data_IF_807189671653
#
_entry.id   IF_807189671653
#
_cell.length_a   1.000
_cell.length_b   1.000
_cell.length_c   1.000
_cell.angle_alpha   90.00
_cell.angle_beta   90.00
_cell.angle_gamma   90.00
#
_symmetry.space_group_name_H-M   'P 1'
#
loop_
_entity.id
_entity.type
_entity.pdbx_description
1 polymer ?
#
# COMPACT_ATOMS: atom_id res chain seq x y z
N UNK A 1 -14.22 -10.50 4.82
CA UNK A 1 -13.95 -8.37 4.77
C UNK A 1 -12.52 -8.21 5.11
N UNK A 2 -12.24 -6.86 4.65
CA UNK A 2 -10.83 -6.08 5.17
C UNK A 2 -11.40 -4.96 5.20
N UNK A 3 -10.76 -4.99 7.18
CA UNK A 3 -10.78 -4.05 7.73
C UNK A 3 -8.97 -3.13 8.07
N UNK A 4 -9.74 -2.14 8.00
CA UNK A 4 -8.24 -1.00 8.10
C UNK A 4 -8.45 -0.40 9.19
N UNK A 5 -7.46 -0.38 10.17
CA UNK A 5 -7.22 0.98 11.06
C UNK A 5 -6.04 1.55 11.65
N UNK A 6 -5.63 2.24 12.34
CA UNK A 6 -4.34 3.10 13.20
C UNK A 6 -4.21 1.47 14.28
N UNK A 7 -3.01 1.62 15.29
CA UNK A 7 -2.36 0.76 16.33
C UNK A 7 -3.36 0.76 17.07
N UNK A 8 -3.33 0.15 18.32
CA UNK A 8 -4.51 0.13 19.32
C UNK A 8 -3.53 0.78 20.89
N UNK A 9 -4.19 1.82 21.52
CA UNK A 9 -3.73 2.51 22.32
C UNK A 9 -3.01 1.31 23.95
N UNK A 10 -2.65 0.29 23.74
CA UNK A 10 -2.66 -0.54 24.36
C UNK A 10 -1.65 -0.13 25.72
N UNK A 11 -0.31 0.40 25.08
CA UNK A 11 0.44 0.54 26.30
C UNK A 11 1.36 0.09 27.00
N UNK A 12 2.38 0.68 28.02
CA UNK A 12 3.05 -0.52 28.68
C UNK A 12 2.36 -0.67 29.77
N UNK A 13 0.97 -0.45 30.47
CA UNK A 13 -0.07 -0.24 31.38
C UNK A 13 -0.64 -1.72 30.25
N UNK A 14 -0.60 -2.18 29.40
CA UNK A 14 -1.43 -2.91 28.82
C UNK A 14 -3.27 -2.81 29.00
N UNK A 15 -3.16 -1.72 28.66
CA UNK A 15 -5.19 -0.93 28.65
C UNK A 15 -5.63 -1.74 27.48
N UNK A 16 -7.10 -1.73 28.08
CA UNK A 16 -7.69 -2.25 27.46
C UNK A 16 -9.17 -1.90 26.57
N UNK A 17 -9.78 -1.88 25.77
CA UNK A 17 -10.84 -1.13 25.79
C UNK A 17 -11.82 -1.82 24.71
N UNK A 18 -12.88 -2.25 25.82
CA UNK A 18 -13.93 -3.27 25.84
C UNK A 18 -15.08 -2.77 24.60
N UNK A 19 -15.30 -1.90 24.06
CA UNK A 19 -15.79 -0.82 23.03
C UNK A 19 -14.96 -1.45 21.44
N UNK A 20 -13.67 -1.56 21.70
CA UNK A 20 -12.73 -1.90 20.50
C UNK A 20 -12.48 -3.07 20.66
N UNK A 21 -13.09 -4.03 21.26
CA UNK A 21 -12.59 -5.67 21.48
C UNK A 21 -14.23 -6.16 20.79
N UNK A 22 -15.18 -5.37 21.50
CA UNK A 22 -16.73 -5.39 20.26
C UNK A 22 -16.56 -4.84 19.28
N UNK A 23 -16.20 -4.41 18.88
CA UNK A 23 -16.45 -3.54 17.45
C UNK A 23 -15.35 -4.62 16.16
N UNK A 24 -14.71 -4.93 16.97
CA UNK A 24 -13.38 -5.95 16.14
C UNK A 24 -14.20 -7.01 16.20
N UNK A 25 -14.83 -8.06 16.98
CA UNK A 25 -15.73 -9.10 17.43
C UNK A 25 -16.86 -8.79 16.06
N UNK A 26 -17.27 -7.71 16.11
CA UNK A 26 -18.19 -7.74 15.46
C UNK A 26 -18.35 -7.34 14.23
N UNK A 27 -17.41 -7.28 13.68
CA UNK A 27 -16.99 -6.81 12.33
C UNK A 27 -16.63 -8.04 11.12
N UNK A 28 -15.57 -8.57 12.26
CA UNK A 28 -15.03 -9.85 11.62
C UNK A 28 -15.67 -11.13 11.92
N UNK A 29 -16.47 -11.09 12.87
CA UNK A 29 -16.90 -12.57 13.06
C UNK A 29 -18.23 -12.48 12.70
N UNK A 30 -18.88 -11.37 12.02
CA UNK A 30 -20.08 -11.10 11.55
C UNK A 30 -20.53 -12.37 9.98
N UNK A 31 -19.80 -13.23 9.26
CA UNK A 31 -19.55 -13.62 8.70
C UNK A 31 -19.83 -15.62 9.14
N UNK A 32 -21.35 -15.42 8.86
CA UNK A 32 -22.02 -16.89 9.66
C UNK A 32 -21.30 -17.99 9.37
N UNK A 33 -21.70 -18.95 10.19
CA UNK A 33 -22.07 -20.46 10.11
C UNK A 33 -21.45 -21.13 9.00
N UNK A 34 -20.22 -20.89 8.17
CA UNK A 34 -18.86 -21.47 7.65
C UNK A 34 -17.95 -22.35 8.16
N UNK A 35 -18.13 -22.76 9.75
CA UNK A 35 -17.30 -23.33 10.33
C UNK A 35 -17.79 -24.79 10.07
N UNK A 36 -18.57 -25.49 9.59
CA UNK A 36 -18.73 -26.81 9.06
C UNK A 36 -17.92 -27.40 7.70
N UNK A 37 -17.13 -26.57 6.71
CA UNK A 37 -16.31 -26.88 5.78
C UNK A 37 -15.19 -26.94 5.91
N UNK A 38 -14.42 -25.79 6.88
CA UNK A 38 -13.29 -25.51 7.38
C UNK A 38 -12.64 -25.29 8.95
N UNK A 39 -12.32 -26.30 9.51
CA UNK A 39 -12.36 -25.77 10.74
C UNK A 39 -10.80 -24.82 11.10
N UNK A 40 -10.71 -23.36 10.24
CA UNK A 40 -9.86 -23.15 10.68
C UNK A 40 -9.83 -22.37 12.02
N UNK A 41 -8.12 -22.84 12.78
CA UNK A 41 -8.26 -22.33 14.24
C UNK A 41 -8.63 -21.22 14.94
N UNK A 42 -8.64 -20.17 14.06
CA UNK A 42 -8.54 -18.56 14.16
C UNK A 42 -10.16 -18.12 13.61
N UNK A 43 -10.70 -17.33 13.84
CA UNK A 43 -12.06 -16.93 13.73
C UNK A 43 -11.67 -15.69 12.32
N UNK A 44 -10.73 -15.18 13.00
CA UNK A 44 -10.26 -14.13 11.68
C UNK A 44 -8.59 -13.78 12.45
N UNK A 45 -8.55 -12.71 11.41
CA UNK A 45 -6.65 -12.44 11.44
C UNK A 45 -6.80 -10.98 11.95
N UNK A 46 -5.80 -10.93 12.59
CA UNK A 46 -5.41 -8.97 12.26
C UNK A 46 -3.41 -9.38 12.38
N UNK A 47 -3.11 -8.17 10.91
CA UNK A 47 -1.95 -7.93 10.05
C UNK A 47 -1.98 -6.30 10.77
N UNK A 48 -0.63 -7.02 10.90
CA UNK A 48 0.30 -5.38 12.43
C UNK A 48 1.42 -5.61 10.83
N UNK A 49 1.54 -4.82 9.94
CA UNK A 49 2.12 -4.19 8.82
C UNK A 49 3.46 -4.16 9.51
N UNK A 50 4.11 -3.83 10.83
CA UNK A 50 5.48 -3.87 11.22
C UNK A 50 5.90 -5.09 11.58
N UNK A 51 7.15 -4.94 12.06
CA UNK A 51 7.61 -6.19 12.41
C UNK A 51 7.64 -5.42 14.04
N UNK A 52 7.53 -7.32 14.90
CA UNK A 52 7.39 -7.15 15.72
C UNK A 52 8.52 -6.31 17.19
N UNK A 53 9.82 -5.53 16.57
CA UNK A 53 10.41 -4.95 17.23
C UNK A 53 9.77 -3.56 17.26
N UNK A 54 9.22 -3.17 15.99
CA UNK A 54 8.41 -1.68 16.04
C UNK A 54 7.41 -1.78 16.53
N UNK A 55 6.92 -2.57 16.58
CA UNK A 55 5.76 -3.03 17.70
C UNK A 55 5.63 -2.81 18.69
N UNK A 56 6.92 -3.46 19.61
CA UNK A 56 7.21 -3.07 20.87
C UNK A 56 7.62 -1.80 21.36
N UNK A 57 8.52 -1.25 20.31
CA UNK A 57 8.77 -0.17 20.48
C UNK A 57 7.26 0.94 20.46
N UNK A 58 6.72 0.87 19.50
CA UNK A 58 5.58 1.43 20.08
C UNK A 58 4.40 1.60 21.02
N UNK A 59 4.27 0.07 21.55
CA UNK A 59 3.97 0.02 22.92
C UNK A 59 4.34 0.47 23.88
N UNK A 60 5.93 0.54 24.11
CA UNK A 60 7.06 1.66 25.11
C UNK A 60 6.23 2.99 24.86
N UNK A 61 5.50 3.59 23.92
CA UNK A 61 5.50 5.25 23.58
C UNK A 61 3.52 4.94 23.77
N UNK A 62 2.73 4.23 24.79
CA UNK A 62 1.11 4.18 24.86
C UNK A 62 0.86 3.50 23.70
N UNK A 63 1.43 3.17 22.60
CA UNK A 63 0.67 2.52 21.36
C UNK A 63 0.42 1.03 21.49
N UNK A 64 1.03 0.40 20.34
CA UNK A 64 1.00 -1.03 20.32
C UNK A 64 0.32 -2.05 19.41
N UNK A 65 0.32 -3.30 19.83
CA UNK A 65 -0.44 -4.70 18.93
C UNK A 65 -1.46 -5.12 20.03
N UNK A 66 -2.64 -5.69 19.53
CA UNK A 66 -3.69 -6.67 20.34
C UNK A 66 -3.14 -7.73 20.86
N UNK A 67 -3.65 -7.89 21.94
CA UNK A 67 -3.17 -9.14 22.55
C UNK A 67 -4.51 -10.04 22.03
N UNK A 68 -4.07 -11.36 21.48
CA UNK A 68 -4.71 -12.50 21.31
C UNK A 68 -5.60 -13.04 22.72
N UNK A 69 -5.35 -12.89 23.68
CA UNK A 69 -6.18 -13.06 24.87
C UNK A 69 -6.84 -12.41 25.10
N UNK A 70 -6.65 -10.74 24.50
CA UNK A 70 -8.34 -10.31 24.47
C UNK A 70 -9.37 -10.05 23.54
N UNK A 71 -8.65 -10.25 21.96
CA UNK A 71 -9.12 -10.46 21.19
C UNK A 71 -9.30 -11.88 20.64
N UNK A 72 -10.31 -12.44 21.64
CA UNK A 72 -10.43 -13.90 21.12
C UNK A 72 -10.75 -14.41 19.66
N UNK A 73 -9.91 -15.86 19.66
CA UNK A 73 -10.07 -16.16 17.98
C UNK A 73 -9.53 -15.54 17.01
N UNK A 74 -8.85 -14.27 17.47
CA UNK A 74 -7.91 -13.93 16.57
C UNK A 74 -6.33 -14.43 16.62
N UNK A 75 -5.78 -14.35 15.26
CA UNK A 75 -4.47 -14.36 14.87
C UNK A 75 -3.66 -13.18 14.95
N UNK A 76 -2.67 -12.73 15.32
CA UNK A 76 -2.03 -11.88 15.36
C UNK A 76 -0.81 -12.10 13.91
N UNK A 77 -0.71 -11.45 13.22
CA UNK A 77 0.88 -11.58 12.35
C UNK A 77 1.48 -10.28 11.84
N UNK A 78 2.70 -10.08 12.03
CA UNK A 78 3.64 -9.17 11.79
C UNK A 78 4.20 -9.33 10.57
N UNK A 79 3.88 -8.57 9.38
CA UNK A 79 4.45 -8.19 8.26
C UNK A 79 5.87 -8.10 7.82
N UNK A 80 6.78 -7.28 9.07
CA UNK A 80 7.93 -6.67 8.74
C UNK A 80 8.22 -5.77 7.86
N UNK A 81 7.66 -4.94 7.31
CA UNK A 81 7.33 -3.89 6.53
C UNK A 81 7.84 -2.73 7.38
N UNK A 82 8.95 -2.24 6.85
CA UNK A 82 9.51 -1.05 7.55
C UNK A 82 9.14 0.31 7.38
N UNK A 83 9.84 1.43 8.01
CA UNK A 83 9.06 2.50 8.37
C UNK A 83 9.37 3.12 7.10
N UNK A 84 8.55 5.15 7.37
CA UNK A 84 8.80 6.02 6.02
C UNK A 84 10.17 6.42 5.72
N UNK A 85 11.30 6.09 7.53
CA UNK A 85 12.85 6.63 6.93
C UNK A 85 13.29 5.56 6.24
N UNK A 86 13.51 4.42 6.32
CA UNK A 86 14.23 3.29 5.58
C UNK A 86 13.55 3.51 4.13
N UNK A 87 12.30 3.42 3.53
CA UNK A 87 11.96 3.53 2.07
C UNK A 87 12.64 4.95 1.88
N UNK A 88 12.18 6.15 2.63
CA UNK A 88 13.42 7.63 1.74
C UNK A 88 14.80 6.59 1.31
N UNK A 89 15.40 6.09 2.57
CA UNK A 89 16.87 5.82 2.58
C UNK A 89 17.11 5.17 1.58
N UNK A 90 16.15 3.92 1.08
CA UNK A 90 16.06 2.96 -0.05
C UNK A 90 16.03 3.58 -1.35
N UNK A 91 15.44 4.75 -1.15
CA UNK A 91 15.17 5.38 -2.96
C UNK A 91 16.35 6.51 -2.96
N UNK A 92 16.37 6.74 -1.66
CA UNK A 92 17.79 8.01 -2.28
C UNK A 92 18.70 6.80 -2.45
N UNK A 93 18.91 5.73 -2.25
CA UNK A 93 20.18 4.79 -2.42
C UNK A 93 20.13 4.35 -3.92
N UNK A 94 19.18 3.85 -4.32
CA UNK A 94 18.35 3.59 -5.63
C UNK A 94 18.67 4.57 -6.59
N UNK A 95 18.03 6.08 -6.48
CA UNK A 95 18.09 7.10 -7.40
C UNK A 95 19.80 7.40 -7.27
N UNK A 96 20.93 7.07 -6.52
CA UNK A 96 22.58 7.25 -6.51
C UNK A 96 22.60 6.64 -8.02
N UNK A 97 21.44 5.17 -7.82
CA UNK A 97 22.91 4.17 -8.74
C UNK A 97 22.38 4.89 -10.27
N UNK A 98 21.57 5.62 -10.53
CA UNK A 98 21.00 6.24 -11.93
C UNK A 98 21.49 7.82 -11.89
N UNK A 99 23.21 8.26 -10.86
CA UNK A 99 23.53 9.41 -11.39
C UNK A 99 24.52 9.55 -12.54
N UNK A 100 24.33 9.85 -13.72
CA UNK A 100 24.97 9.96 -14.90
C UNK A 100 26.00 10.37 -14.92
N UNK A 101 26.66 11.33 -13.38
CA UNK A 101 27.94 11.85 -13.45
C UNK A 101 29.10 9.92 -12.93
N UNK A 102 27.84 9.15 -12.48
CA UNK A 102 28.98 8.06 -11.76
C UNK A 102 29.29 7.48 -12.83
N UNK A 103 30.59 6.89 -13.25
CA UNK A 103 31.06 6.37 -14.14
C UNK A 103 31.66 4.87 -14.31
N UNK A 104 30.69 4.62 -13.17
CA UNK A 104 31.34 3.31 -12.88
C UNK A 104 30.62 1.93 -13.42
N UNK A 105 31.45 1.03 -13.69
CA UNK A 105 31.15 0.03 -14.49
C UNK A 105 29.76 -1.03 -14.37
N UNK A 106 28.34 -1.84 -15.59
CA UNK A 106 27.53 -2.15 -14.59
C UNK A 106 27.58 -3.05 -13.69
N UNK A 107 28.52 -4.02 -13.42
CA UNK A 107 28.62 -4.60 -12.47
C UNK A 107 28.38 -4.10 -11.25
N UNK A 108 29.15 -2.78 -11.08
CA UNK A 108 28.36 -1.53 -9.77
C UNK A 108 26.83 -1.27 -10.15
N UNK A 109 26.77 -1.27 -10.93
CA UNK A 109 25.22 -0.82 -11.10
C UNK A 109 24.17 -1.91 -10.03
N UNK A 110 24.12 -3.09 -10.98
CA UNK A 110 23.26 -4.21 -10.37
C UNK A 110 23.93 -4.35 -8.63
N UNK A 111 24.80 -4.38 -8.27
CA UNK A 111 25.25 -4.53 -7.07
C UNK A 111 24.58 -2.93 -6.21
N UNK A 112 24.64 -1.93 -7.00
CA UNK A 112 24.12 -0.66 -6.30
C UNK A 112 22.69 -0.96 -6.22
N UNK A 113 21.59 -1.17 -7.00
CA UNK A 113 20.39 -1.67 -7.37
C UNK A 113 20.07 -2.63 -5.91
N UNK A 114 20.56 -3.54 -5.63
CA UNK A 114 20.65 -4.38 -4.49
C UNK A 114 20.70 -3.81 -2.98
N UNK A 115 21.85 -3.21 -3.07
CA UNK A 115 22.52 -2.53 -2.07
C UNK A 115 21.68 -1.48 -1.40
N UNK A 116 20.76 -0.88 -2.61
CA UNK A 116 19.53 0.14 -2.13
C UNK A 116 18.78 -0.83 -1.15
N UNK A 117 18.11 -1.87 -1.30
CA UNK A 117 16.98 -2.11 -0.57
C UNK A 117 15.72 -1.67 -1.20
N UNK A 118 15.90 -0.95 -2.30
CA UNK A 118 14.75 -1.03 -2.86
C UNK A 118 13.92 -2.19 -3.18
N UNK A 119 14.13 -3.00 -3.95
CA UNK A 119 13.12 -4.27 -4.58
C UNK A 119 12.99 -5.11 -3.41
N UNK A 120 13.79 -5.29 -2.11
CA UNK A 120 13.31 -5.96 -1.12
C UNK A 120 12.25 -5.44 -0.17
N UNK A 121 11.38 -3.96 -0.44
CA UNK A 121 10.71 -3.16 0.25
C UNK A 121 9.48 -3.59 -1.00
N UNK A 122 10.26 -3.55 -2.17
CA UNK A 122 9.20 -3.73 -3.10
C UNK A 122 8.21 -5.11 -3.24
N UNK A 123 8.88 -6.60 -3.01
CA UNK A 123 8.68 -7.79 -2.26
C UNK A 123 8.00 -7.93 -1.08
N UNK A 124 8.67 -6.63 0.01
CA UNK A 124 7.56 -6.79 1.46
C UNK A 124 6.02 -6.69 1.22
N UNK A 125 5.94 -5.47 0.68
CA UNK A 125 5.11 -4.62 0.35
C UNK A 125 3.63 -6.26 -0.31
N UNK A 126 4.43 -6.72 -1.28
CA UNK A 126 3.74 -7.52 -2.56
C UNK A 126 3.16 -8.69 -1.35
N UNK A 127 4.06 -8.97 -0.87
CA UNK A 127 4.19 -10.32 0.26
C UNK A 127 2.99 -9.96 0.99
N UNK A 128 3.39 -9.38 1.56
CA UNK A 128 2.19 -8.57 2.99
C UNK A 128 0.38 -8.66 2.20
N UNK A 129 0.77 -8.08 1.09
CA UNK A 129 -0.35 -7.77 0.16
C UNK A 129 -1.12 -9.13 -0.20
N UNK A 130 -0.30 -10.01 -0.44
CA UNK A 130 -0.49 -11.04 -0.94
C UNK A 130 -1.40 -12.27 0.33
N UNK A 131 -0.18 -12.19 0.83
CA UNK A 131 -0.97 -13.38 2.15
C UNK A 131 -2.25 -12.41 2.91
N UNK A 132 -2.75 -11.05 2.85
CA UNK A 132 -3.70 -10.84 3.23
C UNK A 132 -4.65 -10.96 2.21
N UNK A 133 -4.61 -10.94 0.83
CA UNK A 133 -5.30 -11.41 -0.22
C UNK A 133 -5.99 -13.06 0.10
N UNK A 134 -4.83 -13.69 0.07
CA UNK A 134 -4.96 -15.01 0.41
C UNK A 134 -5.88 -15.84 2.01
N UNK A 135 -5.82 -15.27 3.10
CA UNK A 135 -6.41 -15.18 4.16
C UNK A 135 -7.88 -14.93 3.97
N UNK A 136 -8.55 -13.51 2.81
CA UNK A 136 -9.95 -13.50 2.74
C UNK A 136 -10.02 -14.67 1.54
N UNK A 137 -9.27 -15.07 0.39
CA UNK A 137 -9.59 -15.38 -0.58
C UNK A 137 -9.94 -16.95 -0.26
N UNK A 138 -8.38 -17.91 -0.34
CA UNK A 138 -8.43 -19.07 0.13
C UNK A 138 -8.89 -19.58 2.00
N UNK A 139 -8.77 -18.63 2.68
CA UNK A 139 -9.16 -19.04 4.06
C UNK A 139 -10.43 -18.67 4.86
N UNK A 140 -11.00 -17.78 3.59
CA UNK A 140 -12.18 -17.40 4.13
C UNK A 140 -12.86 -17.06 4.93
N UNK A 141 -11.87 -16.19 5.35
CA UNK A 141 -11.39 -15.19 6.84
C UNK A 141 -11.29 -13.89 6.90
N UNK A 142 -11.89 -12.80 7.91
CA UNK A 142 -11.75 -11.45 7.67
C UNK A 142 -10.49 -11.20 8.27
N UNK A 143 -9.72 -10.28 8.02
CA UNK A 143 -9.06 -9.72 8.30
C UNK A 143 -8.58 -8.22 8.48
N UNK A 144 -8.20 -7.87 10.12
CA UNK A 144 -7.97 -6.46 10.24
C UNK A 144 -6.53 -6.28 10.06
N UNK A 145 -6.43 -5.39 9.31
CA UNK A 145 -4.99 -4.49 9.14
C UNK A 145 -4.95 -2.95 9.37
N UNK A 146 -3.62 -3.19 9.89
CA UNK A 146 -3.00 -1.86 10.17
C UNK A 146 -1.84 -1.43 10.63
N UNK A 147 -1.02 -0.70 10.50
CA UNK A 147 0.44 -0.25 10.59
C UNK A 147 0.76 0.75 12.62
N UNK A 148 1.55 2.03 11.99
CA UNK A 148 1.18 2.66 13.02
C UNK A 148 0.11 3.53 13.39
N UNK A 149 0.22 4.65 12.22
CA UNK A 149 -0.98 5.22 12.26
C UNK A 149 -1.93 4.80 10.83
N UNK A 150 -1.82 3.80 10.27
CA UNK A 150 -2.59 3.41 9.79
C UNK A 150 -3.27 3.86 8.11
N UNK A 151 -1.98 4.92 7.56
CA UNK A 151 -2.32 5.44 6.49
C UNK A 151 -0.91 5.73 5.37
N UNK A 152 0.28 4.87 5.96
CA UNK A 152 1.01 4.66 5.05
C UNK A 152 1.34 2.92 4.52
N UNK A 153 1.74 2.13 4.99
CA UNK A 153 1.87 0.14 4.81
C UNK A 153 0.36 0.20 4.78
N UNK A 154 -0.48 0.60 5.72
CA UNK A 154 -1.94 -0.15 5.28
C UNK A 154 -2.30 0.36 4.19
N UNK A 155 -2.54 1.49 3.68
CA UNK A 155 -2.83 1.79 2.12
C UNK A 155 -2.40 1.02 1.12
N UNK A 156 -0.98 0.73 1.35
CA UNK A 156 -0.01 -0.42 0.28
C UNK A 156 -1.06 -1.42 0.55
N UNK A 157 -1.02 -2.08 1.20
CA UNK A 157 -1.51 -3.59 1.44
C UNK A 157 -2.95 -3.89 1.25
N UNK A 158 -4.13 -2.98 1.77
CA UNK A 158 -4.85 -3.07 0.90
C UNK A 158 -5.85 -2.51 -0.03
N UNK A 159 -4.63 -1.43 -0.82
CA UNK A 159 -5.36 -1.43 -2.22
C UNK A 159 -4.29 -2.52 -3.30
N UNK A 160 -3.41 -2.89 -2.78
CA UNK A 160 -3.06 -4.03 -3.53
C UNK A 160 -3.64 -5.54 -3.60
N UNK A 161 -3.77 -5.51 -2.32
CA UNK A 161 -5.36 -7.18 -2.65
C UNK A 161 -6.12 -6.94 -2.95
N UNK A 162 -6.95 -5.40 -2.74
CA UNK A 162 -7.98 -5.33 -3.08
C UNK A 162 -8.00 -5.66 -5.18
N UNK A 163 -6.54 -4.77 -5.75
CA UNK A 163 -5.86 -4.88 -7.14
C UNK A 163 -5.93 -6.55 -7.24
N UNK A 164 -5.42 -7.29 -6.38
CA UNK A 164 -5.46 -9.12 -6.07
C UNK A 164 -6.90 -9.55 -6.33
N UNK A 165 -7.57 -9.21 -5.51
CA UNK A 165 -8.96 -9.91 -5.09
C UNK A 165 -10.11 -9.49 -6.36
N UNK A 166 -10.65 -8.34 -6.75
CA UNK A 166 -11.45 -7.50 -7.37
C UNK A 166 -10.98 -7.08 -8.59
N UNK A 167 -11.35 -7.68 -10.05
CA UNK A 167 -11.18 -7.22 -11.63
C UNK A 167 -11.65 -6.06 -11.50
N UNK A 168 -12.62 -5.28 -10.98
CA UNK A 168 -13.04 -3.79 -11.13
C UNK A 168 -11.86 -3.17 -10.76
N UNK A 169 -11.30 -2.55 -9.75
CA UNK A 169 -9.83 -2.21 -9.15
C UNK A 169 -8.70 -2.58 -10.45
N UNK A 170 -8.58 -3.44 -11.45
CA UNK A 170 -7.84 -3.25 -12.49
C UNK A 170 -7.97 -2.93 -13.83
N UNK A 171 -9.31 -1.92 -14.49
CA UNK A 171 -10.17 -1.33 -15.01
C UNK A 171 -9.61 0.30 -14.75
N UNK A 172 -9.24 1.22 -15.66
CA UNK A 172 -9.10 2.39 -15.56
C UNK A 172 -10.08 3.49 -14.41
N UNK A 173 -11.43 3.02 -14.30
CA UNK A 173 -12.11 3.29 -13.49
C UNK A 173 -11.82 2.95 -12.52
N UNK A 174 -12.06 2.01 -11.84
CA UNK A 174 -11.79 1.05 -11.12
C UNK A 174 -10.41 1.37 -10.20
N UNK A 175 -9.45 1.94 -10.95
CA UNK A 175 -8.32 1.70 -10.47
C UNK A 175 -8.07 3.59 -9.81
N UNK A 176 -8.85 4.30 -10.60
CA UNK A 176 -9.26 5.49 -10.16
C UNK A 176 -9.61 5.84 -8.82
N UNK A 177 -10.89 4.69 -8.53
CA UNK A 177 -11.52 4.90 -7.69
C UNK A 177 -10.93 4.38 -6.49
N UNK A 178 -10.16 3.32 -6.33
CA UNK A 178 -8.93 2.96 -5.70
C UNK A 178 -8.31 3.63 -5.27
N UNK A 179 -7.48 4.54 -5.94
CA UNK A 179 -6.55 5.59 -5.27
C UNK A 179 -7.43 6.92 -5.20
N UNK A 180 -8.47 6.91 -5.10
CA UNK A 180 -9.45 8.19 -4.45
C UNK A 180 -9.73 7.89 -2.93
N UNK A 181 -10.51 6.43 -3.17
CA UNK A 181 -10.82 5.69 -1.91
C UNK A 181 -9.28 5.09 -0.99
N UNK A 182 -8.44 4.25 -0.93
CA UNK A 182 -7.50 3.69 0.00
C UNK A 182 -6.72 4.67 0.23
N UNK A 183 -6.17 5.71 -0.81
CA UNK A 183 -5.14 6.87 -0.46
C UNK A 183 -5.63 7.88 -0.20
N UNK A 184 -6.56 8.61 -1.40
CA UNK A 184 -6.75 10.10 -0.80
C UNK A 184 -7.57 10.55 0.39
N UNK A 185 -9.54 9.93 0.50
CA UNK A 185 -9.98 9.79 1.61
C UNK A 185 -9.64 9.12 2.51
N UNK A 186 -8.77 7.80 2.98
CA UNK A 186 -8.12 7.19 3.71
C UNK A 186 -6.96 8.33 4.31
N UNK A 187 -6.84 9.50 3.76
CA UNK A 187 -5.72 9.98 4.39
C UNK A 187 -4.17 9.86 4.33
N UNK A 188 -3.61 9.16 3.44
CA UNK A 188 -2.61 8.95 3.40
C UNK A 188 -2.20 10.68 2.78
N UNK A 189 -0.67 10.83 4.02
CA UNK A 189 -0.18 12.24 4.01
C UNK A 189 0.50 12.65 2.66
N UNK A 190 -0.28 12.78 1.58
CA UNK A 190 0.25 13.08 0.45
C UNK A 190 1.36 14.35 0.62
N UNK A 191 0.73 15.50 0.67
CA UNK A 191 1.22 16.86 1.16
C UNK A 191 2.37 17.10 1.83
N UNK A 192 2.97 15.99 2.82
CA UNK A 192 3.85 15.69 3.45
C UNK A 192 4.62 14.90 3.22
N UNK A 193 4.36 13.70 2.87
CA UNK A 193 5.18 12.63 2.18
C UNK A 193 5.61 13.12 0.72
N UNK A 194 5.28 14.22 0.07
CA UNK A 194 6.16 14.61 -1.01
C UNK A 194 6.55 16.13 -0.75
N UNK A 195 6.20 16.66 -0.28
CA UNK A 195 6.79 17.97 0.53
C UNK A 195 6.01 18.70 -0.53
N UNK A 196 4.69 18.59 -0.97
CA UNK A 196 4.20 20.03 -1.46
C UNK A 196 4.08 21.65 -0.67
N UNK A 197 4.44 22.79 -1.42
CA UNK A 197 4.52 23.70 -1.14
C UNK A 197 5.63 23.92 -0.13
N UNK A 198 6.53 23.14 0.13
CA UNK A 198 7.19 23.63 1.88
C UNK A 198 8.58 23.78 1.25
N UNK A 199 9.33 24.45 1.74
CA UNK A 199 11.16 25.10 1.85
C UNK A 199 11.51 24.01 2.52
N UNK A 200 10.94 23.23 3.40
CA UNK A 200 11.36 22.20 4.33
C UNK A 200 12.27 21.20 3.78
N UNK A 201 12.95 21.17 2.29
CA UNK A 201 13.95 20.27 1.84
C UNK A 201 14.42 19.16 2.58
N UNK A 202 14.53 19.47 4.06
CA UNK A 202 15.26 18.16 4.72
C UNK A 202 13.99 17.50 5.98
N UNK A 203 12.75 17.70 5.91
CA UNK A 203 11.84 17.27 6.36
C UNK A 203 11.61 15.44 6.30
N UNK A 204 11.71 15.55 7.59
CA UNK A 204 12.04 13.86 7.81
C UNK A 204 11.12 12.90 7.65
N UNK A 205 9.92 13.31 7.06
CA UNK A 205 8.34 13.05 7.29
C UNK A 205 8.17 12.92 5.62
N UNK A 206 9.16 12.89 4.93
CA UNK A 206 9.09 12.97 3.15
C UNK A 206 9.75 10.93 3.04
N UNK A 207 8.74 10.72 2.38
CA UNK A 207 8.73 9.39 2.00
C UNK A 207 8.25 9.00 0.32
N UNK A 208 8.60 8.05 -0.19
CA UNK A 208 8.10 7.86 -1.76
C UNK A 208 7.12 6.41 -1.17
N UNK A 209 5.92 6.25 -0.29
CA UNK A 209 4.80 5.39 -0.42
C UNK A 209 4.70 4.99 -1.52
N UNK A 210 3.76 6.30 -2.05
CA UNK A 210 3.35 5.94 -3.15
C UNK A 210 3.65 5.24 -4.16
N UNK A 211 4.90 5.87 -4.55
CA UNK A 211 5.83 5.22 -5.84
C UNK A 211 5.97 4.26 -5.32
N UNK A 212 6.52 3.42 -4.56
CA UNK A 212 6.71 2.43 -4.19
C UNK A 212 5.74 1.52 -4.48
N UNK A 213 4.20 1.98 -3.73
CA UNK A 213 3.19 1.23 -4.17
C UNK A 213 2.81 1.03 -5.73
N UNK A 214 3.00 2.24 -6.56
CA UNK A 214 3.11 1.90 -8.44
C UNK A 214 4.05 1.04 -8.77
N UNK A 215 5.35 0.65 -7.83
CA UNK A 215 6.67 0.20 -8.39
C UNK A 215 5.91 -1.72 -7.98
N UNK A 216 5.25 -1.58 -7.33
CA UNK A 216 4.83 -3.23 -6.80
C UNK A 216 3.24 -3.49 -7.92
N UNK A 217 2.90 -2.30 -8.43
CA UNK A 217 1.83 -2.58 -9.02
C UNK A 217 2.40 -3.12 -10.82
N UNK A 218 2.91 -2.32 -10.89
CA UNK A 218 3.84 -2.53 -12.16
C UNK A 218 4.52 -3.90 -12.04
N UNK A 219 5.11 -4.34 -11.55
CA UNK A 219 5.34 -5.77 -11.01
C UNK A 219 3.96 -6.98 -10.95
N UNK A 220 3.23 -6.49 -10.87
CA UNK A 220 2.07 -7.22 -11.20
C UNK A 220 1.63 -6.68 -12.87
N UNK A 221 1.12 -5.88 -13.37
CA UNK A 221 1.42 -5.59 -14.31
C UNK A 221 2.46 -6.71 -15.48
N UNK A 222 3.57 -6.85 -15.12
CA UNK A 222 4.11 -7.51 -15.51
C UNK A 222 4.43 -9.31 -15.69
N UNK A 223 3.63 -9.67 -14.22
CA UNK A 223 3.54 -10.82 -13.88
C UNK A 223 1.96 -11.75 -14.64
N UNK A 224 1.45 -10.33 -15.24
CA UNK A 224 -0.08 -10.70 -15.40
C UNK A 224 -0.71 -9.69 -16.80
N UNK A 225 0.20 -10.10 -17.97
CA UNK A 225 -0.08 -8.72 -19.06
C UNK A 225 -1.40 -8.47 -19.32
N UNK A 226 -2.14 -9.79 -19.34
CA UNK A 226 -3.44 -8.97 -19.91
C UNK A 226 -4.46 -8.51 -19.11
N UNK A 227 -4.56 -9.07 -17.36
CA UNK A 227 -5.46 -8.76 -16.40
C UNK A 227 -5.39 -7.31 -15.62
N UNK A 228 -4.47 -6.26 -16.89
CA UNK A 228 -5.20 -4.78 -16.18
C UNK A 228 -5.22 -3.69 -17.20
N UNK A 229 -6.29 -3.21 -17.83
CA UNK A 229 -6.62 -2.38 -18.49
C UNK A 229 -5.80 -1.55 -18.69
N UNK A 230 -5.42 -0.79 -17.98
CA UNK A 230 -3.90 0.33 -17.90
C UNK A 230 -2.87 -0.24 -17.98
N UNK A 231 -2.00 0.30 -18.53
CA UNK A 231 -0.25 -0.01 -18.83
C UNK A 231 0.57 0.96 -18.18
N UNK A 232 1.75 1.07 -17.97
CA UNK A 232 2.86 0.72 -17.42
C UNK A 232 2.77 2.69 -16.96
N UNK A 233 2.24 2.80 -18.76
CA UNK A 233 2.50 4.80 -19.22
C UNK A 233 1.35 5.34 -17.90
N UNK A 234 0.40 4.95 -17.10
CA UNK A 234 -0.66 5.39 -16.27
C UNK A 234 0.49 5.50 -14.94
N UNK A 235 1.02 4.61 -14.54
CA UNK A 235 1.82 3.94 -13.52
C UNK A 235 2.97 5.37 -13.42
N UNK A 236 3.08 5.32 -14.72
CA UNK A 236 4.28 6.93 -14.73
C UNK A 236 3.72 8.53 -14.42
N UNK A 237 2.88 7.82 -15.56
CA UNK A 237 1.82 9.87 -15.48
C UNK A 237 1.35 10.16 -13.99
N UNK A 238 1.24 9.42 -12.52
CA UNK A 238 0.90 8.89 -11.84
C UNK A 238 1.88 9.57 -11.13
N UNK A 239 3.67 8.42 -11.10
CA UNK A 239 4.37 8.98 -10.21
C UNK A 239 4.81 10.24 -10.67
N UNK A 240 4.92 10.95 -12.13
CA UNK A 240 5.37 12.38 -12.22
C UNK A 240 3.99 13.24 -11.64
N UNK A 241 2.92 13.03 -11.17
CA UNK A 241 1.65 14.31 -11.10
C UNK A 241 1.32 13.87 -9.75
N UNK A 242 1.73 13.20 -8.79
CA UNK A 242 1.94 12.98 -7.19
C UNK A 242 2.74 14.09 -7.07
N UNK A 243 3.66 14.50 -7.52
CA UNK A 243 4.93 15.42 -6.97
C UNK A 243 4.63 17.25 -8.10
N UNK A 244 4.03 16.80 -9.22
CA UNK A 244 3.79 18.32 -9.99
C UNK A 244 2.82 19.59 -9.31
N UNK A 245 2.06 19.03 -8.21
CA UNK A 245 1.17 19.86 -8.14
C UNK A 245 0.04 20.60 -8.91
N UNK A 246 -0.26 19.74 -9.88
CA UNK A 246 -1.53 20.13 -11.26
C UNK A 246 -2.51 20.06 -10.71
N UNK A 247 -2.85 19.21 -10.20
CA UNK A 247 -3.90 18.51 -9.91
C UNK A 247 -4.20 18.26 -8.85
N UNK A 248 -5.37 18.40 -8.16
CA UNK A 248 -6.14 18.62 -6.51
C UNK A 248 -6.10 17.31 -6.06
N UNK A 249 -5.74 16.03 -6.43
CA UNK A 249 -6.05 14.68 -6.13
C UNK A 249 -5.27 14.24 -4.78
N UNK A 250 -3.62 14.84 -5.35
CA UNK A 250 -2.95 14.83 -4.13
C UNK A 250 -2.21 15.71 -3.66
N UNK A 251 -3.09 16.63 -3.49
CA UNK A 251 -2.57 18.30 -2.64
C UNK A 251 -1.91 18.32 -1.12
N UNK A 252 -2.95 17.28 -0.62
CA UNK A 252 -3.47 17.63 1.20
C UNK A 252 -3.41 16.47 1.57
N UNK A 253 -2.96 15.95 3.29
CA UNK A 253 -2.93 14.87 3.58
C UNK A 253 -4.45 14.32 4.15
N UNK A 254 -5.57 14.86 4.22
CA UNK A 254 -6.35 14.18 4.46
C UNK A 254 -8.05 14.72 3.35
N UNK A 255 -8.55 14.11 3.24
CA UNK A 255 -10.10 14.35 2.57
C UNK A 255 -10.50 15.99 2.91
N UNK A 256 -11.03 16.29 4.44
CA UNK A 256 -11.28 17.22 5.01
C UNK A 256 -10.89 18.36 4.50
N UNK A 257 -9.51 18.53 4.72
CA UNK A 257 -8.40 19.69 4.35
C UNK A 257 -8.82 19.91 2.71
N UNK A 258 -8.59 18.80 2.00
CA UNK A 258 -9.10 19.01 0.10
C UNK A 258 -10.57 19.45 0.20
N UNK A 259 -11.25 18.74 0.78
CA UNK A 259 -12.63 19.18 0.54
C UNK A 259 -12.82 21.08 0.96
N UNK A 260 -11.93 20.67 1.96
CA UNK A 260 -12.62 22.56 2.61
C UNK A 260 -11.69 23.71 1.79
N UNK A 261 -10.93 23.41 1.05
CA UNK A 261 -10.27 23.95 0.20
C UNK A 261 -10.64 23.67 -1.05
N UNK A 262 -11.11 22.77 -2.01
CA UNK A 262 -11.73 23.08 -3.25
C UNK A 262 -13.26 23.06 -3.33
N UNK A 263 -13.89 23.37 -2.20
CA UNK A 263 -14.72 23.99 -1.75
C UNK A 263 -14.94 25.87 -2.21
N UNK A 264 -13.37 26.42 -2.19
CA UNK A 264 -13.56 28.03 -2.60
C UNK A 264 -12.53 27.87 -3.67
N UNK A 265 -11.58 27.04 -4.36
CA UNK A 265 -10.57 26.96 -4.98
C UNK A 265 -10.71 25.94 -5.83
N UNK A 266 -11.46 26.10 -7.01
CA UNK A 266 -11.37 24.93 -8.37
C UNK A 266 -9.97 24.37 -8.72
N UNK A 267 -9.77 23.00 -8.57
CA UNK A 267 -8.62 22.47 -8.73
C UNK A 267 -9.01 21.59 -10.00
N UNK A 268 -8.05 21.00 -10.98
CA UNK A 268 -8.33 20.04 -11.81
C UNK A 268 -8.03 18.82 -11.16
N UNK A 269 -8.78 17.33 -11.46
CA UNK A 269 -8.62 16.33 -11.34
C UNK A 269 -7.71 15.61 -12.66
N UNK A 270 -7.12 14.41 -12.14
CA UNK A 270 -6.03 14.21 -12.64
C UNK A 270 -6.81 12.97 -13.62
N UNK A 271 -8.02 12.49 -13.03
CA UNK A 271 -8.69 11.45 -14.20
C UNK A 271 -9.93 12.16 -15.06
N UNK A 272 -9.21 12.97 -15.11
CA UNK A 272 -10.33 13.67 -16.56
C UNK A 272 -9.46 13.78 -17.69
N UNK A 273 -8.25 14.09 -17.08
CA UNK A 273 -6.93 13.89 -18.19
C UNK A 273 -6.69 12.66 -18.72
N UNK A 274 -6.79 11.48 -17.54
CA UNK A 274 -6.45 9.83 -17.92
C UNK A 274 -7.73 9.46 -18.96
N UNK A 275 -8.70 9.70 -18.61
CA UNK A 275 -10.17 9.60 -19.90
C UNK A 275 -9.92 10.36 -21.01
N UNK A 276 -9.68 11.78 -20.87
CA UNK A 276 -9.70 12.30 -22.33
C UNK A 276 -8.48 11.36 -22.89
N UNK A 277 -7.90 11.11 -22.26
CA UNK A 277 -6.25 10.68 -23.25
C UNK A 277 -6.27 8.88 -22.61
N UNK A 278 -7.43 8.59 -22.76
CA UNK A 278 -8.08 7.08 -22.41
C UNK A 278 -6.73 5.66 -23.54
N UNK A 279 -6.37 6.15 -24.66
CA UNK A 279 -5.70 5.04 -25.61
C UNK A 279 -4.32 5.38 -25.22
N UNK A 280 -3.58 6.10 -24.45
CA UNK A 280 -2.30 6.71 -23.75
C UNK A 280 -2.08 5.78 -22.89
N UNK A 281 -3.37 5.77 -21.99
CA UNK A 281 -2.66 4.35 -20.47
C UNK A 281 -4.11 2.93 -20.91
N UNK A 282 -4.60 2.71 -21.30
CA UNK A 282 -4.63 1.27 -22.20
C UNK A 282 -4.20 0.47 -22.45
N UNK A 283 -3.96 -0.60 -22.24
CA UNK A 283 -3.62 -2.14 -22.15
C UNK A 283 -4.03 -2.54 -23.43
N UNK A 284 -3.49 -2.62 -24.66
CA UNK A 284 -3.86 -3.34 -25.85
C UNK A 284 -4.24 -4.68 -25.57
N UNK A 285 -3.63 -4.99 -24.86
CA UNK A 285 -3.65 -6.83 -24.68
C UNK A 285 -4.87 -6.93 -23.18
N UNK A 286 -5.28 -6.24 -23.02
CA UNK A 286 -6.32 -6.39 -22.24
C UNK A 286 -7.41 -7.57 -22.12
N UNK A 287 -7.64 -8.60 -21.75
CA UNK A 287 -8.48 -9.90 -21.98
C UNK A 287 -8.12 -10.30 -20.11
N UNK A 288 -9.04 -10.31 -19.62
CA UNK A 288 -9.05 -10.40 -17.83
C UNK A 288 -9.64 -11.74 -17.78
N UNK A 289 -9.19 -12.86 -17.89
CA UNK A 289 -9.38 -14.26 -17.38
C UNK A 289 -9.57 -14.51 -15.98
N UNK A 290 -8.65 -14.14 -14.90
CA UNK A 290 -8.79 -14.51 -13.38
C UNK A 290 -9.13 -13.44 -12.69
N UNK A 291 -10.40 -14.47 -11.70
CA UNK A 291 -10.73 -13.08 -10.88
C UNK A 291 -9.94 -12.95 -9.76
N UNK A 292 -8.85 -13.70 -9.47
CA UNK A 292 -7.79 -13.68 -8.31
C UNK A 292 -6.83 -13.67 -8.89
N UNK A 293 -5.33 -12.75 -8.42
CA UNK A 293 -4.33 -12.41 -9.29
C UNK A 293 -3.17 -13.09 -7.70
N UNK A 294 -2.66 -14.35 -7.69
CA UNK A 294 -1.45 -14.72 -6.74
C UNK A 294 -0.38 -14.47 -7.62
N UNK A 295 0.38 -13.45 -7.22
CA UNK A 295 1.86 -13.18 -7.74
C UNK A 295 3.03 -14.03 -6.88
N UNK A 296 3.97 -14.05 -8.26
CA UNK A 296 4.77 -14.93 -7.61
C UNK A 296 5.64 -13.43 -6.50
N UNK A 297 6.24 -13.71 -5.09
CA UNK A 297 6.85 -13.05 -4.41
C UNK A 297 8.09 -13.48 -3.90
N UNK A 298 8.84 -14.08 -4.99
CA UNK A 298 10.54 -14.85 -5.19
C UNK A 298 11.32 -13.63 -5.38
N UNK A 299 12.11 -13.27 -4.72
CA UNK A 299 13.15 -12.61 -4.62
C UNK A 299 13.55 -12.42 -6.68
N UNK A 300 13.86 -13.73 -6.90
CA UNK A 300 14.10 -13.41 -8.22
C UNK A 300 13.22 -12.99 -9.73
N UNK A 301 11.38 -12.81 -9.29
CA UNK A 301 10.70 -12.58 -9.98
C UNK A 301 10.26 -10.92 -9.39
N UNK A 302 10.90 -10.69 -8.38
CA UNK A 302 10.60 -9.11 -8.14
C UNK A 302 12.11 -8.50 -8.71
N UNK A 303 11.50 -7.81 -9.85
CA UNK A 303 13.71 -7.37 -10.69
C UNK A 303 12.83 -5.72 -11.25
N UNK A 304 14.47 -4.64 -11.29
CA UNK A 304 14.51 -4.21 -11.49
C UNK A 304 14.09 -4.39 -13.83
N UNK A 305 13.24 -3.43 -14.34
CA UNK A 305 13.28 -3.53 -15.57
C UNK A 305 13.26 -1.89 -15.73
N UNK A 306 14.27 -1.84 -16.84
CA UNK A 306 14.35 -1.01 -17.57
C UNK A 306 13.33 -0.71 -18.54
N UNK A 307 12.23 0.12 -18.24
CA UNK A 307 10.91 0.58 -19.07
C UNK A 307 11.66 1.36 -20.33
N UNK A 308 12.38 0.45 -21.46
CA UNK A 308 12.29 1.27 -22.62
C UNK A 308 10.96 1.82 -23.63
N UNK A 309 11.47 3.06 -23.50
CA UNK A 309 10.56 4.35 -24.27
C UNK A 309 10.31 4.38 -25.22
#
# INVERSE_FOLDING_TARGET
>A
VIARSSQPLVGLKSARCAEDEQLVAALLCGGGSSSLLFPSAHRYIIMDARGQLAAAGNKAMGKGTESTANYRGAKLVHMNMENIHAIRNAFSSISAAFDPTDTTDSASFLHKIDHSGWLKHVRLVLKASWDLADYVHNSGVSVLTHCSDGWDRTAQMVSLAELMLDPFYRTLEGFAVLVEKEWCSFGHQFGLRCGHARSDVSNDQRSPIFLLWLDCIHQLLRQFETEFEFASTLLLFLADHVYSCKYGNFMFDCEKARVDCFDKYAATNVWCDVQSKRDTFANPRFSPERTVLAPSTAWKNIVYVSMTM
#
